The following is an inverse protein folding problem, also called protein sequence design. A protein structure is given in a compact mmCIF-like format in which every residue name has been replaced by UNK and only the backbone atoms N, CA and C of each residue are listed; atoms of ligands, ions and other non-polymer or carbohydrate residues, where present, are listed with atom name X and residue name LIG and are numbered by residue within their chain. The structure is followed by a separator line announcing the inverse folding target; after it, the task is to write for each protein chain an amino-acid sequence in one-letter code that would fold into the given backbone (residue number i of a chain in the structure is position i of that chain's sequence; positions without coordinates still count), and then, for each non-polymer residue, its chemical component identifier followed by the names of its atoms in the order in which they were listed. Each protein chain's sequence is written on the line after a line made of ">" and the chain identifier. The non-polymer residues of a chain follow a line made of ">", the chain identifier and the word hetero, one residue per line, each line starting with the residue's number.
data_IF_579334594408
#
_entry.id   IF_579334594408
#
_cell.length_a   1.000
_cell.length_b   1.000
_cell.length_c   1.000
_cell.angle_alpha   90.00
_cell.angle_beta   90.00
_cell.angle_gamma   90.00
#
_symmetry.space_group_name_H-M   'P 1'
#
loop_
_entity.id
_entity.type
_entity.pdbx_description
1 polymer ?
#
# COMPACT_ATOMS: atom_id res chain seq x y z
N UNK A 1 -8.05 -7.03 -20.20
CA UNK A 1 -8.98 -6.08 -20.56
C UNK A 1 -7.91 -4.18 -20.20
N UNK A 2 -8.34 -3.28 -21.44
CA UNK A 2 -7.64 -2.27 -21.57
C UNK A 2 -8.76 -1.32 -20.81
N UNK A 3 -8.65 -1.63 -19.21
CA UNK A 3 -9.90 -0.42 -18.69
C UNK A 3 -9.16 0.13 -17.33
N UNK A 4 -8.06 0.40 -17.37
CA UNK A 4 -7.01 1.00 -16.51
C UNK A 4 -6.93 0.39 -15.31
N UNK A 5 -7.23 -1.04 -14.54
CA UNK A 5 -7.43 -1.96 -13.53
C UNK A 5 -6.47 -2.74 -13.59
N UNK A 6 -5.90 -3.13 -12.61
CA UNK A 6 -4.90 -4.40 -12.57
C UNK A 6 -5.78 -5.64 -12.11
N UNK A 7 -6.19 -6.51 -12.52
CA UNK A 7 -6.97 -7.58 -12.51
C UNK A 7 -5.52 -8.68 -12.18
N UNK A 8 -6.15 -9.93 -11.82
CA UNK A 8 -5.41 -11.18 -11.86
C UNK A 8 -4.51 -11.09 -11.12
N UNK A 9 -3.27 -12.01 -11.01
CA UNK A 9 -2.23 -12.42 -10.37
C UNK A 9 -0.96 -11.06 -10.32
N UNK A 10 -0.87 -10.63 -9.03
CA UNK A 10 0.41 -9.69 -8.92
C UNK A 10 1.37 -9.48 -7.17
N UNK A 11 2.43 -10.20 -8.37
CA UNK A 11 3.52 -10.04 -7.37
C UNK A 11 3.60 -9.00 -7.17
N UNK A 12 4.45 -8.66 -5.70
CA UNK A 12 4.86 -7.47 -4.96
C UNK A 12 6.26 -7.99 -3.99
N UNK A 13 5.98 -6.68 -3.17
CA UNK A 13 7.34 -6.66 -2.07
C UNK A 13 6.11 -7.37 -0.93
N UNK A 14 5.68 -8.39 -0.90
CA UNK A 14 5.63 -8.66 0.28
C UNK A 14 6.09 -10.25 -0.06
N UNK A 15 6.78 -10.70 -0.78
CA UNK A 15 6.98 -11.94 -1.59
C UNK A 15 5.39 -13.11 -1.57
N UNK A 16 4.78 -12.05 -1.94
CA UNK A 16 3.38 -13.00 -2.52
C UNK A 16 2.57 -12.52 -3.74
N UNK A 17 1.98 -13.34 -4.20
CA UNK A 17 1.23 -12.83 -5.26
C UNK A 17 -0.02 -12.23 -4.99
N UNK A 18 -0.73 -11.44 -5.29
CA UNK A 18 -2.22 -10.79 -4.93
C UNK A 18 -3.02 -11.00 -6.04
N UNK A 19 -4.20 -11.32 -5.89
CA UNK A 19 -5.09 -11.93 -7.17
C UNK A 19 -6.33 -10.68 -6.52
N UNK A 20 -6.41 -10.26 -7.43
CA UNK A 20 -7.32 -8.69 -8.02
C UNK A 20 -7.00 -7.40 -7.47
N UNK A 21 -7.91 -6.39 -7.70
CA UNK A 21 -7.47 -4.99 -7.84
C UNK A 21 -7.05 -4.58 -6.06
N UNK A 22 -5.76 -4.25 -6.32
CA UNK A 22 -5.74 -3.85 -4.91
C UNK A 22 -4.55 -2.33 -4.91
N UNK A 23 -5.02 -1.54 -3.77
CA UNK A 23 -4.36 0.06 -3.88
C UNK A 23 -2.81 -0.09 -3.88
N UNK A 24 -1.90 -1.14 -3.50
CA UNK A 24 -0.96 -1.15 -3.23
C UNK A 24 -0.11 -0.87 -4.83
N UNK A 25 -0.28 -2.12 -5.20
CA UNK A 25 0.30 -2.30 -7.00
C UNK A 25 -1.04 -1.14 -8.56
N UNK A 26 -2.17 -0.34 -7.58
CA UNK A 26 -2.98 0.47 -8.52
C UNK A 26 -2.44 1.53 -8.45
N UNK A 27 -1.81 2.40 -7.39
CA UNK A 27 -1.49 3.13 -7.23
C UNK A 27 -0.18 3.52 -7.87
N UNK A 28 0.70 2.39 -7.66
CA UNK A 28 2.03 2.43 -8.55
C UNK A 28 1.51 2.27 -10.19
N UNK A 29 0.42 1.77 -10.99
CA UNK A 29 -0.04 1.49 -11.91
C UNK A 29 -0.34 2.56 -12.59
N UNK A 30 -1.53 3.57 -11.56
CA UNK A 30 -1.68 4.68 -12.16
C UNK A 30 -0.52 6.07 -12.25
N UNK A 31 0.33 5.98 -11.45
CA UNK A 31 1.52 6.85 -11.22
C UNK A 31 2.46 6.51 -12.58
N UNK A 32 2.41 5.14 -12.84
CA UNK A 32 3.17 4.66 -14.72
C UNK A 32 2.04 5.34 -15.83
N UNK A 33 0.99 5.85 -15.75
CA UNK A 33 0.43 6.13 -16.70
C UNK A 33 0.58 7.60 -16.70
N UNK A 34 0.54 8.00 -15.78
CA UNK A 34 0.43 9.31 -15.87
C UNK A 34 2.43 9.96 -16.00
N UNK A 35 3.25 8.97 -15.59
CA UNK A 35 4.53 9.25 -16.03
C UNK A 35 4.27 9.14 -17.35
N UNK A 36 4.16 8.17 -17.97
CA UNK A 36 4.18 7.73 -19.72
C UNK A 36 3.32 8.86 -20.26
N UNK A 37 2.09 8.92 -20.19
CA UNK A 37 1.68 10.07 -20.20
C UNK A 37 2.43 11.78 -20.78
N UNK A 38 3.16 12.03 -19.39
CA UNK A 38 3.95 13.02 -19.84
C UNK A 38 5.07 12.94 -20.58
N UNK A 39 5.80 11.22 -20.35
CA UNK A 39 7.06 11.27 -21.61
C UNK A 39 6.57 11.29 -23.39
N UNK A 40 5.49 10.86 -23.14
CA UNK A 40 5.00 10.25 -24.25
C UNK A 40 4.70 11.85 -24.88
N UNK A 41 3.99 12.88 -24.41
CA UNK A 41 3.60 14.36 -24.88
C UNK A 41 5.27 14.85 -25.11
N UNK A 42 6.48 14.84 -24.46
CA UNK A 42 7.75 14.81 -24.18
C UNK A 42 7.98 14.86 -25.91
N UNK A 43 7.80 13.35 -26.55
CA UNK A 43 8.31 12.45 -27.07
C UNK A 43 7.66 12.85 -28.36
N UNK A 44 6.11 13.96 -28.66
CA UNK A 44 5.56 14.19 -29.69
C UNK A 44 4.54 12.83 -30.11
N UNK A 45 4.36 11.84 -29.10
CA UNK A 45 3.62 10.90 -29.27
C UNK A 45 2.25 11.26 -29.08
N UNK A 46 1.25 12.22 -29.48
CA UNK A 46 -0.10 12.14 -29.03
C UNK A 46 -0.81 11.08 -29.09
N UNK A 47 -0.84 9.87 -29.53
CA UNK A 47 -1.52 8.65 -29.40
C UNK A 47 -1.62 7.74 -28.18
N UNK A 48 -0.49 7.69 -28.21
CA UNK A 48 0.04 6.91 -26.71
C UNK A 48 -0.19 7.79 -25.70
N UNK A 49 0.21 9.26 -25.67
CA UNK A 49 -0.60 10.06 -24.39
C UNK A 49 -1.68 9.93 -24.04
N UNK A 50 -2.56 10.15 -25.37
CA UNK A 50 -4.29 10.08 -25.21
C UNK A 50 -4.21 8.42 -24.44
N UNK A 51 -4.09 7.58 -24.91
CA UNK A 51 -3.98 5.91 -24.63
C UNK A 51 -3.95 6.16 -22.86
N UNK A 52 -2.79 6.18 -22.81
CA UNK A 52 -2.40 6.44 -21.11
C UNK A 52 -3.06 7.59 -20.30
N UNK A 53 -3.55 8.55 -20.83
CA UNK A 53 -4.82 9.41 -20.38
C UNK A 53 -5.88 8.89 -19.76
N UNK A 54 -6.38 8.21 -21.11
CA UNK A 54 -7.69 7.23 -20.84
C UNK A 54 -7.51 6.32 -19.92
N UNK A 55 -6.99 5.53 -20.05
CA UNK A 55 -6.91 4.21 -18.86
C UNK A 55 -6.34 4.68 -17.46
N UNK A 56 -5.79 5.73 -17.39
CA UNK A 56 -5.37 6.50 -15.87
C UNK A 56 -6.74 7.33 -15.18
N UNK A 57 -7.35 7.77 -15.96
CA UNK A 57 -8.78 8.44 -15.63
C UNK A 57 -9.96 6.76 -15.36
N UNK A 58 -10.01 6.73 -16.76
CA UNK A 58 -10.75 5.13 -15.94
C UNK A 58 -10.39 3.99 -14.74
N UNK A 59 -9.27 3.49 -14.59
CA UNK A 59 -8.46 3.16 -13.54
C UNK A 59 -8.29 3.92 -12.02
N UNK A 60 -8.07 5.03 -11.94
CA UNK A 60 -8.52 6.21 -11.14
C UNK A 60 -9.65 6.27 -10.23
N UNK A 61 -10.50 6.89 -11.44
CA UNK A 61 -12.48 6.48 -10.52
C UNK A 61 -13.00 5.22 -10.44
N UNK A 62 -12.11 4.37 -10.63
CA UNK A 62 -12.69 2.99 -10.66
C UNK A 62 -12.18 2.63 -9.37
N UNK A 63 -10.67 2.66 -8.88
CA UNK A 63 -10.46 2.67 -7.83
C UNK A 63 -11.16 3.31 -6.99
N UNK A 64 -11.07 4.17 -7.07
CA UNK A 64 -11.46 5.40 -6.15
C UNK A 64 -13.13 4.61 -5.61
N UNK A 65 -14.27 4.60 -6.47
CA UNK A 65 -15.23 4.09 -6.54
C UNK A 65 -15.71 2.64 -5.76
N UNK A 66 -14.09 1.58 -5.99
CA UNK A 66 -14.52 0.54 -5.73
C UNK A 66 -13.79 0.16 -4.58
N UNK A 67 -12.68 0.68 -4.28
CA UNK A 67 -11.54 0.05 -3.03
C UNK A 67 -11.69 1.01 -2.09
N UNK A 68 -12.12 1.53 -2.38
CA UNK A 68 -12.14 2.82 -1.19
C UNK A 68 -13.44 2.35 0.18
N UNK A 69 -13.03 2.56 1.35
CA UNK A 69 -14.34 2.03 1.91
C UNK A 69 -14.52 2.63 2.99
N UNK A 70 -14.44 4.21 2.67
CA UNK A 70 -14.64 5.51 3.97
C UNK A 70 -13.86 5.63 4.49
N UNK A 71 -12.67 4.87 4.60
CA UNK A 71 -11.38 4.99 5.70
C UNK A 71 -9.98 5.01 4.78
N UNK A 72 -10.00 3.85 4.15
CA UNK A 72 -9.10 3.82 3.51
C UNK A 72 -9.09 2.56 1.90
N UNK A 73 -8.07 2.43 1.57
CA UNK A 73 -8.59 1.45 0.22
C UNK A 73 -7.82 0.22 0.85
N UNK A 74 -8.67 -0.64 0.25
CA UNK A 74 -9.11 -2.76 0.46
C UNK A 74 -8.62 -2.94 -0.95
N UNK A 75 -8.11 -4.17 -0.79
CA UNK A 75 -7.81 -5.03 -1.77
C UNK A 75 -9.33 -6.29 -2.26
N UNK A 76 -9.81 -5.67 -3.28
CA UNK A 76 -10.99 -6.51 -3.76
C UNK A 76 -10.16 -7.83 -4.29
N UNK A 77 -10.14 -8.91 -3.42
CA UNK A 77 -9.99 -10.31 -3.84
C UNK A 77 -10.72 -10.97 -4.79
N UNK A 78 -9.84 -11.61 -6.00
CA UNK A 78 -11.07 -12.25 -6.75
C UNK A 78 -10.10 -13.71 -6.89
N UNK A 79 -11.02 -14.44 -7.37
CA UNK A 79 -10.95 -16.03 -7.43
C UNK A 79 -9.88 -16.23 -8.77
N UNK A 80 -8.45 -16.83 -8.65
CA UNK A 80 -7.52 -16.77 -9.82
C UNK A 80 -8.03 -18.23 -10.46
N UNK A 81 -8.49 -17.94 -11.59
CA UNK A 81 -9.19 -19.04 -12.32
C UNK A 81 -7.69 -19.84 -12.88
N UNK A 82 -6.35 -19.84 -12.35
CA UNK A 82 -6.02 -21.19 -12.13
C UNK A 82 -4.70 -20.67 -11.07
N UNK A 83 -4.63 -21.84 -10.24
CA UNK A 83 -3.81 -21.96 -8.51
C UNK A 83 -2.65 -22.70 -9.40
N UNK A 84 -1.87 -22.05 -10.47
CA UNK A 84 -0.93 -23.19 -11.20
C UNK A 84 0.43 -22.51 -10.07
N UNK A 85 0.68 -22.05 -9.12
CA UNK A 85 1.85 -21.44 -8.81
C UNK A 85 1.86 -22.18 -7.19
N UNK A 86 0.45 -22.77 -6.85
CA UNK A 86 0.54 -23.20 -5.28
C UNK A 86 -0.10 -24.75 -5.39
N UNK A 87 0.31 -25.61 -4.65
CA UNK A 87 0.29 -27.02 -4.73
C UNK A 87 -0.94 -27.00 -3.36
N UNK A 88 -1.54 -25.77 -3.66
CA UNK A 88 -2.63 -25.58 -2.11
C UNK A 88 -3.75 -25.37 -2.49
N UNK A 89 -4.09 -26.63 -3.60
CA UNK A 89 -5.66 -26.84 -3.94
C UNK A 89 -6.36 -27.37 -2.88
N UNK A 90 -6.74 -26.85 -1.99
CA UNK A 90 -7.64 -27.46 -0.90
C UNK A 90 -9.35 -26.62 -1.59
N UNK A 91 -9.88 -27.48 -1.93
CA UNK A 91 -11.17 -27.12 -2.49
C UNK A 91 -12.30 -26.68 -1.66
N UNK A 92 -11.83 -27.09 0.06
CA UNK A 92 -12.71 -26.05 0.45
C UNK A 92 -12.07 -24.63 1.08
N UNK A 93 -10.68 -24.20 0.41
CA UNK A 93 -10.12 -22.63 0.61
C UNK A 93 -11.14 -21.81 -0.51
N UNK A 94 -11.96 -21.23 -0.09
CA UNK A 94 -12.39 -20.13 -0.83
C UNK A 94 -11.50 -18.93 -1.08
N UNK A 95 -11.11 -18.32 -0.31
CA UNK A 95 -10.00 -17.22 -0.91
C UNK A 95 -8.57 -17.83 -0.94
N UNK A 96 -7.99 -16.85 -1.38
CA UNK A 96 -6.61 -17.41 -2.00
C UNK A 96 -6.04 -16.89 -0.67
N UNK A 97 -4.59 -17.98 0.25
CA UNK A 97 -3.74 -17.66 0.69
C UNK A 97 -3.17 -16.23 0.88
N UNK A 98 -2.62 -15.60 1.93
CA UNK A 98 -1.43 -14.28 2.07
C UNK A 98 -1.95 -13.27 1.05
N UNK A 99 -3.60 -13.03 1.62
CA UNK A 99 -3.89 -11.44 0.63
C UNK A 99 -4.00 -10.66 1.70
N UNK A 100 -4.63 -9.42 1.42
CA UNK A 100 -4.61 -8.27 1.89
C UNK A 100 -5.89 -8.64 2.56
N UNK A 101 -7.02 -8.07 1.83
CA UNK A 101 -8.12 -8.21 1.77
C UNK A 101 -8.91 -6.79 2.35
N UNK A 102 -9.63 -6.66 3.47
CA UNK A 102 -9.80 -5.72 4.20
C UNK A 102 -8.96 -5.10 4.96
N UNK A 103 -7.40 -5.29 5.15
CA UNK A 103 -6.56 -4.82 5.47
C UNK A 103 -5.91 -3.63 5.47
N UNK A 104 -6.18 -2.25 6.59
CA UNK A 104 -5.12 -1.26 6.12
C UNK A 104 -3.61 -1.47 6.04
N UNK A 105 -3.32 -0.96 4.54
CA UNK A 105 -1.83 -1.80 4.12
C UNK A 105 -1.27 -0.34 4.53
N UNK A 106 0.20 0.30 5.06
CA UNK A 106 1.17 1.18 5.50
C UNK A 106 1.30 1.75 4.14
N UNK A 107 2.03 0.87 3.09
CA UNK A 107 2.50 1.21 2.11
C UNK A 107 1.10 1.29 0.30
N UNK A 108 0.38 1.33 1.09
CA UNK A 108 -0.74 1.22 -0.09
C UNK A 108 -0.84 2.93 -0.39
N UNK A 109 -0.23 3.33 -0.64
CA UNK A 109 -0.23 4.60 -1.34
C UNK A 109 1.02 4.84 -1.62
N UNK A 110 1.90 3.95 -1.57
CA UNK A 110 3.41 4.55 -2.33
C UNK A 110 3.49 4.75 -3.65
N UNK A 111 2.65 4.15 -4.38
CA UNK A 111 2.30 5.27 -5.82
C UNK A 111 2.07 6.62 -5.58
N UNK A 112 1.06 7.10 -4.86
CA UNK A 112 0.99 8.53 -4.50
C UNK A 112 1.55 9.00 -4.33
N UNK A 113 2.44 8.68 -3.34
CA UNK A 113 3.75 9.21 -2.66
C UNK A 113 4.65 9.52 -4.10
N UNK A 114 5.46 8.62 -5.07
CA UNK A 114 5.87 8.64 -5.99
C UNK A 114 5.50 9.86 -6.86
N UNK A 115 4.33 9.54 -7.25
CA UNK A 115 3.63 10.65 -8.06
C UNK A 115 3.44 12.30 -7.54
N UNK A 116 3.65 12.22 -6.61
CA UNK A 116 3.84 13.75 -5.42
C UNK A 116 5.13 14.39 -5.82
N UNK A 117 6.08 13.07 -5.52
CA UNK A 117 8.03 13.44 -6.10
C UNK A 117 8.09 13.93 -7.36
N UNK A 118 7.45 13.09 -8.37
CA UNK A 118 7.92 13.46 -9.89
C UNK A 118 6.17 14.71 -10.38
N UNK A 119 6.27 15.29 -9.63
CA UNK A 119 5.48 16.21 -10.38
C UNK A 119 4.19 15.52 -11.31
N UNK A 120 3.59 15.08 -10.86
CA UNK A 120 2.46 14.21 -11.39
C UNK A 120 1.44 14.51 -11.06
N UNK A 121 0.83 14.56 -9.65
CA UNK A 121 0.17 15.30 -8.73
C UNK A 121 -0.63 13.89 -8.87
N UNK A 122 -1.96 14.25 -8.25
CA UNK A 122 -3.08 12.80 -7.26
C UNK A 122 -3.61 12.13 -8.78
N UNK A 123 -3.20 10.77 -7.50
CA UNK A 123 -3.47 9.62 -8.71
C UNK A 123 -5.05 8.99 -8.09
N UNK A 124 -5.64 9.51 -7.31
CA UNK A 124 -6.98 9.35 -6.64
C UNK A 124 -7.28 10.60 -6.56
N UNK A 125 -8.61 10.22 -6.20
CA UNK A 125 -9.39 11.60 -5.17
C UNK A 125 -8.51 12.04 -3.62
N UNK A 126 -8.23 13.02 -3.97
CA UNK A 126 -7.60 13.64 -2.82
C UNK A 126 -8.14 13.75 -1.04
N UNK A 127 -9.20 13.50 -0.66
CA UNK A 127 -9.90 13.68 0.41
C UNK A 127 -9.64 11.92 1.14
N UNK A 128 -9.83 10.93 -0.14
CA UNK A 128 -9.58 9.70 -0.30
C UNK A 128 -8.18 9.35 0.29
N UNK A 129 -6.95 10.08 -0.36
CA UNK A 129 -5.75 9.98 -0.18
C UNK A 129 -5.24 10.36 1.30
N UNK A 130 -5.76 11.33 1.89
CA UNK A 130 -5.59 12.28 3.01
C UNK A 130 -6.29 11.08 4.36
N UNK A 131 -7.55 10.86 4.02
CA UNK A 131 -8.25 10.23 4.99
C UNK A 131 -7.41 8.72 4.99
N UNK A 132 -7.09 8.16 4.16
CA UNK A 132 -6.34 7.06 4.41
C UNK A 132 -5.24 7.07 5.02
N UNK A 133 -4.48 8.26 4.52
CA UNK A 133 -2.87 8.31 5.65
C UNK A 133 -3.61 8.37 7.08
N UNK A 134 -4.17 9.32 7.66
CA UNK A 134 -5.51 9.45 9.06
C UNK A 134 -5.62 7.89 9.20
N UNK A 135 -6.20 7.16 8.66
CA UNK A 135 -6.53 5.57 8.91
C UNK A 135 -5.27 5.07 9.19
N UNK A 136 -3.96 5.33 8.43
CA UNK A 136 -3.03 4.07 8.38
C UNK A 136 -2.26 4.68 9.89
N UNK A 137 -2.10 5.82 10.32
CA UNK A 137 -1.96 6.40 11.95
C UNK A 137 -2.95 6.26 12.80
N UNK A 138 -4.11 5.96 12.15
CA UNK A 138 -5.16 5.66 13.52
C UNK A 138 -5.07 3.70 13.45
N UNK A 139 -5.15 2.65 13.02
CA UNK A 139 -4.89 1.81 12.80
C UNK A 139 -3.65 0.72 13.42
N UNK A 140 -2.79 1.60 12.52
CA UNK A 140 -1.13 0.82 11.82
C UNK A 140 -0.18 1.61 13.47
N UNK A 141 -0.17 2.49 13.86
CA UNK A 141 0.53 3.14 14.38
C UNK A 141 0.74 2.71 16.38
N UNK A 142 1.74 1.75 15.81
CA UNK A 142 1.85 1.15 17.93
C UNK A 142 2.59 1.98 18.90
N UNK A 143 2.25 2.31 19.70
CA UNK A 143 3.34 2.99 20.84
C UNK A 143 4.02 2.52 21.79
N UNK A 144 4.03 1.34 21.82
CA UNK A 144 4.30 0.09 22.60
C UNK A 144 4.70 -1.26 21.75
N UNK A 145 5.69 -1.67 21.65
CA UNK A 145 5.51 -2.86 21.38
C UNK A 145 5.81 -4.55 22.15
N UNK A 146 5.96 -4.19 23.29
CA UNK A 146 6.35 -4.82 24.60
C UNK A 146 5.32 -6.22 24.11
N UNK A 147 4.14 -5.89 24.09
CA UNK A 147 2.99 -7.21 23.89
C UNK A 147 3.04 -7.22 22.63
N UNK A 148 3.39 -7.52 21.65
CA UNK A 148 3.48 -7.33 20.06
C UNK A 148 3.37 -8.80 19.76
N UNK A 149 2.89 -9.74 19.71
CA UNK A 149 3.06 -10.61 18.70
C UNK A 149 3.56 -10.66 17.38
N UNK A 150 5.11 -10.33 16.95
CA UNK A 150 5.77 -11.08 15.56
C UNK A 150 5.30 -12.37 14.94
N UNK A 151 5.06 -12.34 13.59
CA UNK A 151 4.62 -13.96 13.52
C UNK A 151 5.92 -13.85 12.79
N UNK A 152 6.69 -13.24 12.13
CA UNK A 152 8.01 -13.27 11.75
C UNK A 152 9.41 -12.79 12.38
N UNK A 153 9.86 -11.84 11.68
CA UNK A 153 10.93 -10.93 11.83
C UNK A 153 10.10 -9.81 13.31
N UNK A 154 11.52 -9.33 13.82
CA UNK A 154 11.34 -8.98 14.79
C UNK A 154 12.32 -7.23 14.50
N UNK A 155 11.69 -6.04 13.58
CA UNK A 155 12.77 -4.77 13.45
C UNK A 155 12.25 -4.10 14.78
N UNK A 156 11.18 -3.95 15.36
CA UNK A 156 10.54 -2.97 16.73
C UNK A 156 10.19 -3.95 17.78
N UNK A 157 10.72 -3.59 18.98
CA UNK A 157 10.95 -3.85 19.95
C UNK A 157 10.99 -3.15 21.39
N UNK A 158 10.43 -4.26 22.46
CA UNK A 158 10.04 -3.57 24.07
C UNK A 158 8.75 -2.23 23.64
N UNK A 159 9.26 -1.19 24.54
CA UNK A 159 8.81 0.13 24.33
C UNK A 159 9.16 0.73 22.83
N UNK A 160 9.91 0.41 22.02
CA UNK A 160 9.82 0.90 20.72
C UNK A 160 8.24 0.91 20.69
N UNK A 161 8.27 2.29 19.50
CA UNK A 161 6.70 2.65 18.17
C UNK A 161 7.17 2.42 16.94
N UNK A 162 6.10 2.13 16.25
CA UNK A 162 6.63 2.25 14.44
C UNK A 162 4.86 2.20 13.90
N UNK A 163 5.13 2.01 12.85
CA UNK A 163 3.26 1.36 11.78
C UNK A 163 3.72 -0.13 11.21
N UNK A 164 2.94 -0.92 11.75
CA UNK A 164 2.84 -2.33 11.14
C UNK A 164 2.50 -2.18 9.74
N UNK A 165 2.78 -3.37 9.16
CA UNK A 165 2.62 -3.35 8.20
C UNK A 165 1.24 -2.78 7.50
N UNK A 166 0.53 -4.06 7.84
CA UNK A 166 -1.27 -3.84 7.95
C UNK A 166 -1.92 -4.25 9.18
N UNK A 167 -3.17 -3.23 9.41
CA UNK A 167 -3.81 -4.03 10.53
C UNK A 167 -5.54 -4.31 9.45
N UNK A 168 -6.01 -4.99 10.30
CA UNK A 168 -7.56 -5.41 10.20
C UNK A 168 -8.76 -4.51 11.14
N UNK A 169 -8.75 -3.59 11.58
CA UNK A 169 -10.17 -2.87 12.06
C UNK A 169 -11.51 -3.54 11.10
N UNK A 170 -11.83 -4.39 10.06
CA UNK A 170 -12.75 -4.66 10.03
C UNK A 170 -13.06 -6.35 9.87
N UNK A 171 -12.35 -6.85 10.17
CA UNK A 171 -11.83 -8.11 10.04
C UNK A 171 -10.88 -8.68 9.09
N UNK A 172 -9.94 -9.93 9.84
CA UNK A 172 -9.25 -9.99 9.21
C UNK A 172 -9.18 -11.44 8.74
N UNK A 173 -8.05 -11.26 7.70
CA UNK A 173 -8.22 -13.14 6.78
C UNK A 173 -7.48 -13.84 7.83
N UNK A 174 -7.72 -15.01 7.76
CA UNK A 174 -7.48 -16.53 8.25
C UNK A 174 -5.99 -16.40 7.95
N UNK A 175 -5.34 -16.52 6.96
CA UNK A 175 -4.45 -16.41 6.16
C UNK A 175 -3.82 -15.61 5.59
N UNK A 176 -3.63 -14.44 6.43
CA UNK A 176 -2.87 -13.05 5.63
C UNK A 176 -1.78 -13.16 5.03
N UNK A 177 -1.20 -12.62 4.39
CA UNK A 177 0.23 -12.20 3.84
C UNK A 177 1.17 -12.56 5.37
N UNK A 178 2.66 -12.80 5.08
CA UNK A 178 3.79 -13.51 6.49
C UNK A 178 3.55 -12.13 7.02
N UNK A 179 4.21 -10.45 6.25
CA UNK A 179 4.92 -9.26 6.97
C UNK A 179 3.93 -8.39 7.37
N UNK A 180 2.66 -9.16 7.74
CA UNK A 180 1.62 -8.19 8.43
C UNK A 180 2.14 -7.46 9.80
N UNK A 181 2.48 -8.32 10.34
CA UNK A 181 2.99 -7.80 11.81
C UNK A 181 4.41 -7.32 11.72
N UNK A 182 5.19 -6.97 10.91
CA UNK A 182 6.54 -6.46 10.78
C UNK A 182 6.23 -4.67 10.71
N UNK A 183 7.39 -4.36 11.01
CA UNK A 183 7.50 -3.21 10.96
C UNK A 183 8.03 -2.48 9.95
N UNK A 184 8.59 -2.13 8.60
CA UNK A 184 9.12 -1.75 7.82
C UNK A 184 9.39 -0.08 7.66
N UNK A 185 10.76 -0.50 7.92
CA UNK A 185 11.19 1.13 8.21
C UNK A 185 10.95 2.07 6.70
N UNK A 186 11.65 1.50 5.52
CA UNK A 186 11.13 1.83 4.15
C UNK A 186 9.88 2.30 4.08
N UNK A 187 8.99 1.59 4.16
CA UNK A 187 7.27 1.85 3.93
C UNK A 187 6.88 3.06 5.10
N UNK A 188 7.49 2.89 5.91
CA UNK A 188 7.13 4.25 7.27
C UNK A 188 7.14 5.64 6.78
N UNK A 189 8.52 5.23 6.22
CA UNK A 189 8.81 6.81 5.37
C UNK A 189 8.09 7.42 4.25
N UNK A 190 7.78 5.96 3.61
CA UNK A 190 6.86 6.36 2.71
C UNK A 190 5.34 6.83 3.31
N UNK A 191 4.77 6.38 4.30
CA UNK A 191 3.34 7.24 4.58
C UNK A 191 3.89 8.48 5.69
N UNK A 192 5.00 8.45 5.89
CA UNK A 192 5.53 9.94 6.96
C UNK A 192 5.77 11.36 5.28
N UNK A 193 6.30 10.98 4.37
CA UNK A 193 6.76 12.15 3.18
C UNK A 193 5.27 12.10 2.72
N UNK A 194 4.12 10.98 2.58
CA UNK A 194 3.02 11.12 2.30
C UNK A 194 1.68 11.88 2.60
N UNK A 195 2.09 11.67 4.34
CA UNK A 195 1.48 12.74 5.21
C UNK A 195 1.90 14.35 4.92
N UNK A 196 3.22 14.50 4.59
CA UNK A 196 3.93 15.67 4.72
C UNK A 196 3.54 16.55 3.49
N UNK A 197 3.47 15.93 2.29
CA UNK A 197 2.68 15.92 1.12
C UNK A 197 1.25 16.82 1.42
N UNK A 198 0.11 15.76 2.40
CA UNK A 198 -0.95 16.30 2.63
C UNK A 198 -1.20 17.42 4.35
N UNK A 199 -0.15 17.88 4.33
CA UNK A 199 -0.33 18.93 5.43
C UNK A 199 -0.29 18.25 6.58
N UNK A 200 -0.22 17.11 6.91
CA UNK A 200 -0.16 16.31 8.30
C UNK A 200 0.95 16.04 8.82
N UNK A 201 1.94 17.12 8.94
CA UNK A 201 3.25 17.15 9.57
C UNK A 201 3.19 16.64 10.99
N UNK A 202 1.90 17.05 11.87
CA UNK A 202 2.35 16.00 13.47
C UNK A 202 1.88 14.63 13.14
N UNK A 203 1.64 14.19 12.35
CA UNK A 203 1.74 12.56 12.09
C UNK A 203 2.83 12.54 11.94
N UNK A 204 3.01 12.69 10.27
CA UNK A 204 4.25 12.29 9.79
C UNK A 204 5.50 12.40 10.43
N UNK A 205 5.91 13.61 11.22
CA UNK A 205 7.14 13.75 12.65
C UNK A 205 6.99 12.76 13.33
N UNK A 206 5.85 12.15 13.97
CA UNK A 206 5.22 10.94 14.64
C UNK A 206 5.94 9.85 14.52
N UNK A 207 5.69 10.01 13.43
CA UNK A 207 6.65 8.58 12.07
C UNK A 207 8.22 8.48 12.21
N UNK A 208 8.29 9.75 11.80
CA UNK A 208 10.16 10.23 11.28
C UNK A 208 10.63 9.61 12.96
N UNK A 209 10.28 10.26 13.99
CA UNK A 209 10.89 10.25 15.28
C UNK A 209 11.02 9.05 15.68
N UNK A 210 9.89 7.73 15.94
CA UNK A 210 9.96 6.74 15.99
C UNK A 210 10.32 5.54 15.00
N UNK A 211 10.60 6.38 14.08
CA UNK A 211 12.18 5.28 13.11
C UNK A 211 12.89 6.09 13.89
N UNK A 212 13.59 7.09 13.34
CA UNK A 212 14.81 7.77 14.57
C UNK A 212 15.53 7.07 15.60
N UNK A 213 14.35 6.92 16.38
CA UNK A 213 14.62 6.42 18.02
C UNK A 213 14.88 5.19 18.25
N UNK A 214 14.35 4.28 17.00
CA UNK A 214 14.64 2.78 16.96
C UNK A 214 16.21 2.68 16.31
N UNK A 215 16.61 3.20 15.31
CA UNK A 215 18.03 3.57 14.79
C UNK A 215 19.19 4.61 15.59
N UNK A 216 19.11 4.59 16.43
CA UNK A 216 19.40 5.42 17.97
C UNK A 216 21.00 4.12 17.70
N UNK A 217 22.12 4.64 17.57
CA UNK A 217 23.35 3.59 17.36
C UNK A 217 24.02 3.61 19.05
N UNK A 218 23.56 4.67 19.92
CA UNK A 218 23.53 4.80 21.54
C UNK A 218 22.75 3.86 22.19
N UNK A 219 21.89 3.31 21.27
CA UNK A 219 20.36 2.39 22.13
C UNK A 219 20.45 0.81 21.52
N UNK A 220 21.06 0.62 20.32
CA UNK A 220 21.64 -0.62 19.83
C UNK A 220 22.05 -0.64 18.46
N UNK A 221 22.58 -1.65 17.93
CA UNK A 221 23.25 -1.61 16.65
C UNK A 221 22.03 -1.75 15.33
N UNK A 222 21.56 -0.62 15.15
CA UNK A 222 20.65 -0.18 13.55
C UNK A 222 20.19 -1.45 12.72
N UNK A 223 21.20 -2.58 12.85
CA UNK A 223 20.61 -3.77 11.85
C UNK A 223 20.76 -4.88 12.51
#
# INVERSE_FOLDING_TARGET
>A
NQDGVMEGSQHNTMDVNYFGPNPQMGFWYMGALKAAEKMALAMKDKTFAKKCNTLFRQGSTWMDANLFNGEYYEHKITDPETFEYLDMRNPDVKVPPFQLGKGCLVDQLVGQYMAHICGLGYLGDKEHIRTTLGSIMKYNYVKDFSRHFNNMRSYVMGDESGLLMASWPKGRLEVPFPYFAEVMTGFEYCAAVGMIYESMEKEALTCIRAIRDRHDGAKRIPF
#
